data_IF_182313929546
#
_entry.id   IF_182313929546
#
_cell.length_a   1.000
_cell.length_b   1.000
_cell.length_c   1.000
_cell.angle_alpha   90.00
_cell.angle_beta   90.00
_cell.angle_gamma   90.00
#
_symmetry.space_group_name_H-M   'P 1'
#
loop_
_entity.id
_entity.type
_entity.pdbx_description
1 polymer ?
#
# COMPACT_ATOMS: atom_id res chain seq x y z
N UNK A 1 -1.61 -13.09 20.99
CA UNK A 1 -0.99 -11.56 20.97
C UNK A 1 -0.57 -11.37 21.93
N UNK A 2 0.73 -10.85 22.53
CA UNK A 2 1.22 -10.56 24.07
C UNK A 2 1.11 -9.07 24.40
N UNK A 3 0.37 -8.35 23.45
CA UNK A 3 0.38 -6.94 23.68
C UNK A 3 1.21 -6.08 23.75
N UNK A 4 2.66 -6.62 23.20
CA UNK A 4 3.80 -5.73 22.69
C UNK A 4 4.07 -4.67 21.85
N UNK A 5 4.09 -3.54 22.62
CA UNK A 5 3.92 -2.61 20.95
C UNK A 5 5.32 -2.76 20.36
N UNK A 6 5.47 -2.68 19.43
CA UNK A 6 6.61 -3.31 18.44
C UNK A 6 6.64 -1.93 17.45
N UNK A 7 7.83 -1.37 17.69
CA UNK A 7 8.05 -0.49 16.71
C UNK A 7 7.38 -0.63 15.14
N UNK A 8 6.89 0.45 14.42
CA UNK A 8 6.05 0.19 12.98
C UNK A 8 6.60 1.53 12.41
N UNK A 9 7.47 1.54 11.62
CA UNK A 9 7.95 2.24 10.52
C UNK A 9 7.41 2.31 9.31
N UNK A 10 6.94 3.26 8.75
CA UNK A 10 6.05 3.58 7.31
C UNK A 10 7.55 4.45 6.69
N UNK A 11 8.10 3.71 5.73
CA UNK A 11 9.26 4.49 4.60
C UNK A 11 8.77 4.48 3.51
N UNK A 12 8.55 6.23 3.14
CA UNK A 12 8.01 6.52 1.62
C UNK A 12 9.05 6.73 0.88
N UNK A 13 9.33 6.42 -0.38
CA UNK A 13 9.98 6.66 -1.46
C UNK A 13 9.67 7.36 -2.40
N UNK A 14 9.90 8.64 -2.38
CA UNK A 14 9.39 9.84 -3.73
C UNK A 14 10.52 9.64 -4.58
N UNK A 15 10.23 9.28 -6.14
CA UNK A 15 11.26 8.87 -6.89
C UNK A 15 11.19 10.02 -7.91
N UNK A 16 9.78 10.47 -7.70
CA UNK A 16 9.74 11.62 -8.75
C UNK A 16 8.91 12.23 -8.81
N UNK A 17 8.11 13.52 -8.98
CA UNK A 17 6.92 14.03 -8.43
C UNK A 17 5.71 13.29 -8.87
N UNK A 18 5.68 11.95 -9.24
CA UNK A 18 4.52 11.20 -9.77
C UNK A 18 4.29 10.24 -9.38
N UNK A 19 5.55 9.64 -8.87
CA UNK A 19 5.68 8.07 -9.08
C UNK A 19 6.84 7.95 -7.30
N UNK A 20 6.37 7.10 -6.67
CA UNK A 20 6.80 6.34 -5.40
C UNK A 20 6.36 5.35 -4.76
N UNK A 21 6.95 4.88 -4.14
CA UNK A 21 6.78 3.13 -3.20
C UNK A 21 6.93 3.58 -1.91
N UNK A 22 6.14 2.92 -1.13
CA UNK A 22 6.66 2.54 0.26
C UNK A 22 6.74 1.28 0.44
N UNK A 23 7.45 1.15 2.06
CA UNK A 23 7.35 -0.45 2.72
C UNK A 23 7.05 0.30 4.05
N UNK A 24 5.72 -0.41 4.54
CA UNK A 24 5.11 -0.12 5.80
C UNK A 24 5.37 -1.37 6.71
N UNK A 25 5.02 -1.60 8.20
CA UNK A 25 5.28 -2.90 8.97
C UNK A 25 6.59 -2.46 8.92
N UNK A 26 7.59 -2.17 8.80
CA UNK A 26 9.14 -2.12 8.97
C UNK A 26 9.34 -2.22 10.66
N UNK A 27 9.62 -3.42 11.12
CA UNK A 27 9.85 -3.18 12.71
C UNK A 27 11.39 -2.38 13.29
N UNK A 28 11.67 -2.77 12.89
CA UNK A 28 13.67 -1.62 12.88
C UNK A 28 14.16 -0.94 11.64
N UNK A 29 14.68 -0.05 12.05
CA UNK A 29 15.06 0.87 10.56
C UNK A 29 16.72 0.28 10.46
N UNK A 30 17.74 0.23 9.66
CA UNK A 30 18.97 -0.72 9.69
C UNK A 30 19.87 1.30 10.43
N UNK A 31 20.97 0.76 11.05
CA UNK A 31 21.56 1.97 11.62
C UNK A 31 21.88 2.65 10.41
N UNK A 32 22.32 2.48 9.46
CA UNK A 32 22.87 3.21 7.99
C UNK A 32 21.72 4.34 7.57
N UNK A 33 20.39 4.64 8.00
CA UNK A 33 19.58 5.00 7.66
C UNK A 33 19.13 6.14 9.23
N UNK A 34 19.46 5.07 10.25
CA UNK A 34 18.54 6.12 11.43
C UNK A 34 20.33 7.26 11.52
N UNK A 35 21.07 7.05 11.65
CA UNK A 35 22.17 7.67 11.53
C UNK A 35 21.72 9.07 10.47
N UNK A 36 21.09 9.09 9.95
CA UNK A 36 20.78 10.49 8.94
C UNK A 36 19.74 11.18 9.45
N UNK A 37 19.37 11.21 10.48
CA UNK A 37 17.82 11.96 10.43
C UNK A 37 17.74 12.12 12.24
N UNK A 38 17.48 12.99 12.69
CA UNK A 38 16.91 13.03 14.30
C UNK A 38 16.29 12.18 14.73
N UNK A 39 15.92 11.37 15.50
CA UNK A 39 14.43 10.78 16.21
C UNK A 39 13.22 11.53 15.69
N UNK A 40 12.62 10.61 15.51
CA UNK A 40 10.77 11.10 15.09
C UNK A 40 10.48 10.76 16.16
N UNK A 41 9.02 11.31 16.79
CA UNK A 41 8.79 11.15 17.59
C UNK A 41 7.30 10.25 17.56
N UNK A 42 7.04 9.27 18.09
CA UNK A 42 6.15 8.45 18.67
C UNK A 42 5.34 9.06 17.81
N UNK A 43 3.65 7.97 16.50
CA UNK A 43 3.19 8.79 15.75
C UNK A 43 3.43 9.82 14.44
N UNK A 44 4.71 10.03 15.08
CA UNK A 44 4.95 11.50 13.78
C UNK A 44 5.71 10.75 12.72
N UNK A 45 6.19 11.91 11.69
CA UNK A 45 6.77 11.55 10.60
C UNK A 45 7.48 12.77 10.03
N UNK A 46 8.59 12.48 9.35
CA UNK A 46 9.88 13.58 9.32
C UNK A 46 9.55 13.77 7.54
N UNK A 47 9.89 14.44 6.72
CA UNK A 47 10.60 14.38 5.50
C UNK A 47 12.19 14.62 5.68
N UNK A 48 12.93 13.68 5.24
CA UNK A 48 14.24 12.93 5.54
C UNK A 48 15.04 13.19 3.67
N UNK A 49 16.60 13.66 3.78
CA UNK A 49 16.60 13.39 2.41
C UNK A 49 17.98 12.18 2.58
N UNK A 50 17.60 11.09 2.72
CA UNK A 50 18.39 9.68 3.08
C UNK A 50 18.65 9.15 1.66
N UNK A 51 19.91 9.56 0.81
CA UNK A 51 19.99 8.41 -0.05
C UNK A 51 20.34 6.88 -0.32
N UNK A 52 19.76 6.16 -0.73
CA UNK A 52 19.83 4.82 -0.61
C UNK A 52 20.19 4.23 -2.73
N UNK A 53 20.58 3.28 -2.58
CA UNK A 53 20.82 2.44 -3.69
C UNK A 53 19.65 1.14 -3.59
N UNK A 54 19.49 1.01 -4.89
CA UNK A 54 18.84 -0.72 -4.81
C UNK A 54 19.90 -2.02 -4.38
N UNK A 55 19.68 -2.67 -3.48
CA UNK A 55 20.28 -3.52 -2.39
C UNK A 55 20.62 -3.09 -1.71
N UNK A 56 20.63 -1.64 -1.12
CA UNK A 56 21.01 -1.72 0.63
C UNK A 56 19.88 -1.77 1.53
N UNK A 57 20.23 -2.12 2.59
CA UNK A 57 19.79 -2.65 3.47
C UNK A 57 19.54 -1.33 4.41
N UNK A 58 17.81 -1.37 4.54
CA UNK A 58 16.92 0.16 5.18
C UNK A 58 16.10 -0.55 6.45
N UNK A 59 16.16 -2.02 6.63
CA UNK A 59 15.55 -1.96 7.79
C UNK A 59 14.93 -3.50 8.13
N UNK A 60 14.52 -4.41 9.03
CA UNK A 60 14.46 -5.49 8.73
C UNK A 60 12.79 -5.27 9.53
N UNK A 61 12.09 -6.84 8.96
CA UNK A 61 10.83 -7.25 9.28
C UNK A 61 10.78 -8.23 10.22
N UNK A 62 9.82 -7.84 11.35
CA UNK A 62 9.97 -9.01 12.54
C UNK A 62 8.66 -9.89 12.10
N UNK A 63 7.74 -10.16 12.89
CA UNK A 63 7.10 -11.76 13.02
C UNK A 63 5.75 -11.14 11.83
N UNK A 64 5.65 -10.09 11.57
CA UNK A 64 4.75 -9.70 10.68
C UNK A 64 4.86 -9.79 9.24
N UNK A 65 3.72 -9.47 8.09
CA UNK A 65 4.00 -9.17 6.84
C UNK A 65 4.75 -7.90 6.42
N UNK A 66 5.43 -7.70 5.50
CA UNK A 66 6.23 -6.25 4.91
C UNK A 66 4.92 -5.75 3.90
N UNK A 67 4.16 -4.72 4.11
CA UNK A 67 3.37 -4.73 2.98
C UNK A 67 4.55 -3.57 2.35
N UNK A 68 4.18 -3.19 0.96
CA UNK A 68 4.72 -2.93 -0.22
C UNK A 68 4.07 -2.75 -1.22
N UNK A 69 3.68 -1.51 -1.30
CA UNK A 69 2.95 -0.81 -2.11
C UNK A 69 3.82 0.54 -3.70
N UNK A 70 3.06 0.55 -4.43
CA UNK A 70 3.58 1.70 -5.12
C UNK A 70 2.41 2.30 -6.15
N UNK A 71 3.12 3.88 -6.22
CA UNK A 71 1.89 4.29 -6.85
C UNK A 71 2.72 5.58 -7.92
N UNK A 72 1.68 5.43 -9.43
CA UNK A 72 2.29 7.12 -10.13
C UNK A 72 0.80 7.41 -10.09
N UNK A 73 0.66 8.78 -9.78
CA UNK A 73 -0.26 9.97 -10.15
C UNK A 73 -0.63 10.05 -11.69
N UNK A 74 -0.21 9.63 -12.94
CA UNK A 74 -0.41 9.81 -13.83
C UNK A 74 -0.90 8.51 -13.93
N UNK A 75 -1.10 7.70 -13.39
CA UNK A 75 -2.08 6.11 -13.51
C UNK A 75 -3.33 6.36 -12.93
N UNK A 76 -4.27 6.37 -13.38
CA UNK A 76 -5.54 6.26 -12.11
C UNK A 76 -6.48 4.70 -12.66
N UNK A 77 -6.63 4.21 -11.54
CA UNK A 77 -7.10 3.09 -11.44
C UNK A 77 -9.06 3.28 -11.83
N UNK A 78 -9.31 2.57 -13.36
CA UNK A 78 -10.73 3.09 -13.87
C UNK A 78 -11.60 2.08 -13.30
N UNK A 79 -11.64 1.06 -12.06
CA UNK A 79 -12.36 -0.01 -12.03
C UNK A 79 -13.34 0.86 -10.58
N UNK A 80 -13.18 1.85 -9.83
CA UNK A 80 -13.86 2.76 -8.81
C UNK A 80 -15.02 3.35 -9.71
N UNK A 81 -16.21 3.35 -9.08
CA UNK A 81 -17.62 3.61 -9.73
C UNK A 81 -17.60 4.86 -8.97
N UNK A 82 -17.37 5.19 -7.77
CA UNK A 82 -16.96 6.30 -7.04
C UNK A 82 -15.68 7.09 -6.76
N UNK A 83 -14.80 7.41 -7.22
CA UNK A 83 -13.33 7.98 -7.16
C UNK A 83 -13.10 8.85 -6.27
N UNK A 84 -14.62 9.93 -5.98
CA UNK A 84 -14.45 10.79 -4.61
C UNK A 84 -14.42 10.38 -3.16
N UNK A 85 -14.75 8.63 -2.82
CA UNK A 85 -15.05 8.08 -1.89
C UNK A 85 -13.23 8.50 -1.28
N UNK A 86 -12.51 8.44 -2.63
CA UNK A 86 -11.29 8.27 -1.92
C UNK A 86 -10.52 9.73 -1.90
N UNK A 87 -11.04 10.76 -2.13
CA UNK A 87 -10.21 12.45 -2.05
C UNK A 87 -8.92 12.80 -1.14
N UNK A 88 -9.40 11.97 0.21
CA UNK A 88 -9.01 12.32 1.27
C UNK A 88 -7.54 11.19 1.15
N UNK A 89 -7.18 10.35 0.83
CA UNK A 89 -6.42 9.17 0.47
C UNK A 89 -6.56 8.93 -0.79
N UNK A 90 -6.10 9.77 -1.92
CA UNK A 90 -6.24 10.12 -3.27
C UNK A 90 -4.96 9.26 -3.99
N UNK A 91 -4.07 8.53 -3.16
CA UNK A 91 -2.85 7.88 -3.84
C UNK A 91 -3.86 6.32 -3.77
N UNK A 92 -4.84 6.24 -3.52
CA UNK A 92 -5.43 4.62 -3.57
C UNK A 92 -5.59 4.22 -5.00
N UNK A 93 -6.50 5.46 -5.63
CA UNK A 93 -6.74 5.55 -7.10
C UNK A 93 -5.71 5.83 -7.78
N UNK A 94 -4.32 5.54 -7.37
CA UNK A 94 -3.06 5.69 -8.55
C UNK A 94 -2.21 4.59 -8.11
N UNK A 95 -2.14 3.44 -7.35
CA UNK A 95 -1.86 2.46 -7.07
C UNK A 95 -1.83 1.82 -8.55
N UNK A 96 -0.15 1.00 -8.26
CA UNK A 96 0.60 0.85 -9.47
C UNK A 96 0.61 -0.60 -9.09
N UNK A 97 0.91 -1.69 -9.76
CA UNK A 97 1.24 -3.10 -9.69
C UNK A 97 2.85 -2.76 -9.39
N UNK A 98 3.14 -3.33 -7.85
CA UNK A 98 4.48 -3.44 -7.30
C UNK A 98 5.43 -3.91 -7.92
N UNK A 99 5.20 -5.65 -8.81
CA UNK A 99 5.53 -6.37 -9.06
C UNK A 99 6.66 -5.37 -10.56
N UNK A 100 6.06 -4.69 -11.21
CA UNK A 100 6.21 -4.36 -12.27
C UNK A 100 8.01 -3.15 -11.87
N UNK A 101 7.59 -2.84 -10.67
CA UNK A 101 8.76 -1.77 -9.99
C UNK A 101 9.82 -2.57 -10.14
N UNK A 102 10.20 -4.07 -10.32
CA UNK A 102 11.61 -4.82 -9.89
C UNK A 102 11.92 -4.95 -11.79
N UNK A 103 13.33 -5.08 -11.87
CA UNK A 103 14.13 -5.63 -13.24
C UNK A 103 12.70 -7.19 -13.43
N UNK A 104 13.48 -7.78 -14.97
CA UNK A 104 12.30 -9.17 -15.25
C UNK A 104 13.15 -9.98 -15.09
N UNK A 105 14.29 -9.89 -14.33
CA UNK A 105 15.02 -11.52 -13.49
C UNK A 105 14.10 -11.75 -12.39
N UNK A 106 14.38 -9.98 -11.65
CA UNK A 106 13.58 -10.55 -10.61
C UNK A 106 12.15 -10.61 -10.64
N UNK A 107 10.99 -9.84 -11.28
CA UNK A 107 9.51 -10.07 -11.48
C UNK A 107 9.50 -11.63 -11.91
N UNK A 108 10.24 -12.74 -12.50
CA UNK A 108 10.09 -13.67 -12.95
C UNK A 108 10.42 -14.92 -11.70
N UNK A 109 11.28 -14.29 -10.78
CA UNK A 109 11.56 -14.84 -9.34
C UNK A 109 10.19 -15.04 -8.37
N UNK A 110 10.15 -13.39 -7.90
CA UNK A 110 8.43 -13.00 -7.51
C UNK A 110 7.37 -13.78 -7.86
N UNK A 111 7.31 -14.37 -9.61
CA UNK A 111 6.15 -14.75 -9.94
C UNK A 111 6.10 -16.21 -9.53
N UNK A 112 7.36 -16.76 -9.60
CA UNK A 112 7.68 -18.52 -9.40
C UNK A 112 6.80 -18.72 -7.57
N UNK A 113 6.56 -17.62 -6.93
CA UNK A 113 6.47 -17.43 -5.40
C UNK A 113 4.78 -17.18 -5.17
N UNK A 114 4.90 -16.42 -6.58
CA UNK A 114 3.13 -15.49 -5.99
C UNK A 114 2.08 -16.42 -6.22
N UNK A 115 1.27 -16.62 -5.05
CA UNK A 115 -0.03 -17.74 -5.51
C UNK A 115 -1.33 -17.08 -6.58
N UNK A 116 -0.61 -15.86 -6.63
CA UNK A 116 -1.87 -15.02 -7.85
C UNK A 116 -1.15 -15.64 -9.52
N UNK A 117 -2.41 -16.61 -10.34
CA UNK A 117 -2.01 -17.05 -11.62
C UNK A 117 -2.27 -15.73 -12.38
N UNK A 118 -3.08 -14.75 -12.45
CA UNK A 118 -3.67 -14.04 -13.64
C UNK A 118 -3.58 -12.72 -13.00
N UNK A 119 -2.94 -11.94 -13.77
CA UNK A 119 -3.09 -9.97 -14.15
C UNK A 119 -3.77 -9.67 -13.72
N UNK A 120 -4.02 -8.69 -12.68
CA UNK A 120 -2.41 -8.20 -12.63
C UNK A 120 -2.04 -8.87 -11.48
N UNK A 121 -0.76 -9.12 -11.42
CA UNK A 121 -0.04 -10.17 -10.40
C UNK A 121 0.32 -9.75 -8.92
N UNK A 122 0.00 -8.23 -8.86
CA UNK A 122 0.31 -7.52 -7.51
C UNK A 122 -1.13 -7.17 -6.77
N UNK A 123 -2.11 -7.70 -7.70
CA UNK A 123 -3.56 -8.04 -7.61
C UNK A 123 -4.58 -6.79 -8.05
N UNK A 124 -5.57 -6.33 -7.27
CA UNK A 124 -6.61 -5.09 -7.61
C UNK A 124 -7.69 -5.07 -6.77
N UNK A 125 -7.43 -4.11 -6.73
CA UNK A 125 -9.24 -3.39 -5.84
C UNK A 125 -9.87 -2.59 -6.36
N UNK A 126 -9.64 -2.27 -7.43
CA UNK A 126 -10.78 -1.30 -8.03
C UNK A 126 -11.60 -2.67 -9.03
N UNK A 127 -12.67 -3.23 -8.22
CA UNK A 127 -13.50 -4.66 -9.29
C UNK A 127 -15.19 -4.01 -9.40
N UNK A 128 -15.09 -2.77 -8.89
CA UNK A 128 -16.54 -1.97 -9.14
C UNK A 128 -17.42 -2.22 -10.26
N UNK A 129 -18.71 -2.53 -9.92
CA UNK A 129 -19.40 -3.02 -11.34
C UNK A 129 -20.97 -2.58 -11.01
N UNK A 130 -21.28 -1.30 -12.29
CA UNK A 130 -22.71 -0.72 -11.86
C UNK A 130 -23.41 -1.76 -11.87
N UNK A 131 -24.55 -2.39 -11.19
CA UNK A 131 -25.57 -2.75 -11.16
C UNK A 131 -25.25 -4.03 -11.07
N UNK A 132 -24.05 -4.58 -9.87
CA UNK A 132 -24.08 -6.20 -9.61
C UNK A 132 -23.50 -5.20 -7.71
N UNK A 133 -23.05 -6.51 -7.01
CA UNK A 133 -22.89 -6.58 -5.42
C UNK A 133 -21.33 -6.14 -5.38
N UNK A 134 -20.68 -6.33 -6.65
CA UNK A 134 -19.01 -6.64 -6.40
C UNK A 134 -18.96 -5.34 -6.69
N UNK A 135 -17.86 -4.95 -5.48
CA UNK A 135 -17.21 -3.23 -5.67
C UNK A 135 -16.81 -3.00 -3.92
N UNK A 136 -16.59 -1.46 -3.85
CA UNK A 136 -16.24 -0.79 -2.75
C UNK A 136 -17.06 -0.04 -2.03
N UNK A 137 -18.22 -0.22 -1.13
CA UNK A 137 -18.96 0.23 -0.58
C UNK A 137 -18.74 1.05 0.94
N UNK A 138 -19.00 2.01 1.23
CA UNK A 138 -18.79 3.10 2.44
C UNK A 138 -20.21 3.46 3.08
N UNK A 139 -19.85 3.92 4.45
CA UNK A 139 -21.14 4.11 5.12
C UNK A 139 -21.19 5.47 5.22
N UNK A 140 -22.63 6.02 5.01
CA UNK A 140 -23.35 7.17 4.81
C UNK A 140 -22.76 7.86 5.66
N UNK A 141 -22.23 9.45 5.50
CA UNK A 141 -22.35 10.64 6.49
C UNK A 141 -20.63 10.37 6.54
N UNK A 142 -20.01 9.79 6.12
CA UNK A 142 -18.49 9.26 6.22
C UNK A 142 -17.65 10.37 5.37
N UNK A 143 -16.53 10.05 5.52
CA UNK A 143 -15.53 10.87 4.41
C UNK A 143 -15.30 9.61 3.58
N UNK A 144 -15.74 9.00 3.14
CA UNK A 144 -15.68 7.61 2.61
C UNK A 144 -14.12 6.92 2.45
N UNK A 145 -13.09 6.20 2.02
CA UNK A 145 -12.29 5.43 2.54
C UNK A 145 -11.27 5.87 3.97
N UNK A 146 -11.25 7.41 4.25
CA UNK A 146 -10.93 8.29 5.16
C UNK A 146 -11.84 7.92 6.58
N UNK A 147 -13.05 7.34 6.80
CA UNK A 147 -13.91 7.40 7.85
C UNK A 147 -14.09 8.56 8.18
N UNK A 148 -14.48 8.56 9.42
CA UNK A 148 -15.10 9.75 10.11
C UNK A 148 -13.98 10.09 11.25
N UNK A 149 -14.01 11.23 12.44
CA UNK A 149 -13.42 11.00 13.56
C UNK A 149 -14.10 9.84 14.88
N UNK A 150 -15.33 9.05 14.34
CA UNK A 150 -15.71 8.45 14.84
C UNK A 150 -14.87 7.18 14.95
N UNK A 151 -14.72 7.04 13.59
CA UNK A 151 -14.90 5.31 13.75
C UNK A 151 -13.55 5.44 12.38
N UNK A 152 -12.79 4.87 12.26
CA UNK A 152 -11.49 4.17 11.86
C UNK A 152 -12.24 4.45 10.21
N UNK A 153 -11.16 4.31 9.65
CA UNK A 153 -11.31 3.93 7.53
C UNK A 153 -11.93 3.01 7.30
N UNK A 154 -11.30 1.97 7.78
CA UNK A 154 -11.83 0.36 7.22
C UNK A 154 -12.69 0.29 8.03
N UNK A 155 -14.13 0.99 8.75
CA UNK A 155 -14.76 0.65 10.17
C UNK A 155 -16.00 1.08 9.29
N UNK A 156 -15.65 1.77 8.34
CA UNK A 156 -16.85 2.12 7.20
C UNK A 156 -16.97 1.91 6.14
N UNK A 157 -16.10 0.69 5.75
CA UNK A 157 -15.77 0.51 4.35
C UNK A 157 -15.89 -0.99 4.57
N UNK A 158 -16.79 -1.34 3.37
CA UNK A 158 -17.06 -2.94 2.89
C UNK A 158 -16.65 -3.21 1.42
N UNK A 159 -15.97 -4.11 1.27
CA UNK A 159 -15.88 -4.78 -0.24
C UNK A 159 -16.25 -6.39 -0.76
N UNK A 160 -16.91 -6.32 -1.41
CA UNK A 160 -17.33 -7.69 -2.13
C UNK A 160 -16.60 -7.70 -3.44
N UNK A 161 -15.91 -8.40 -3.21
CA UNK A 161 -14.41 -8.36 -4.57
C UNK A 161 -14.44 -10.72 -4.93
N UNK A 162 -13.86 -10.58 -6.19
CA UNK A 162 -13.63 -12.01 -6.20
C UNK A 162 -12.20 -12.29 -5.35
N UNK A 163 -12.12 -13.64 -4.94
CA UNK A 163 -10.82 -14.20 -4.80
C UNK A 163 -9.63 -13.64 -5.55
N UNK A 164 -8.90 -13.61 -4.43
CA UNK A 164 -7.79 -12.73 -4.46
C UNK A 164 -6.47 -13.49 -5.32
N UNK A 165 -6.43 -14.98 -4.86
CA UNK A 165 -5.54 -15.86 -5.81
C UNK A 165 -6.01 -16.10 -7.28
N UNK A 166 -7.91 -16.56 -7.14
CA UNK A 166 -8.54 -16.99 -8.24
C UNK A 166 -9.58 -16.17 -8.66
N UNK A 167 -9.46 -15.09 -8.99
CA UNK A 167 -10.89 -14.31 -9.03
C UNK A 167 -12.10 -15.19 -10.24
N UNK A 168 -11.98 -16.14 -10.51
CA UNK A 168 -12.94 -16.94 -11.21
C UNK A 168 -13.93 -17.65 -10.17
N UNK A 169 -13.79 -17.06 -8.82
CA UNK A 169 -14.48 -17.67 -7.62
C UNK A 169 -15.28 -16.09 -7.13
#
# INVERSE_FOLDING_TARGET
PDGKITDDYRLVFQISCTYGYYYDLVTKLDDSILSQFEAIPEGGSAMVDVKVKAGDLIGYVGTQTLDFGTYDANVTLSGFLNPSSYEREAWKIHTTDPVLAYSEELQAEIQKLNPRKVSPYGGKIDYDQKGKLVGNYFKTNTNGYEGSNKERYWDGHLSFVYDHFDPTY
#
